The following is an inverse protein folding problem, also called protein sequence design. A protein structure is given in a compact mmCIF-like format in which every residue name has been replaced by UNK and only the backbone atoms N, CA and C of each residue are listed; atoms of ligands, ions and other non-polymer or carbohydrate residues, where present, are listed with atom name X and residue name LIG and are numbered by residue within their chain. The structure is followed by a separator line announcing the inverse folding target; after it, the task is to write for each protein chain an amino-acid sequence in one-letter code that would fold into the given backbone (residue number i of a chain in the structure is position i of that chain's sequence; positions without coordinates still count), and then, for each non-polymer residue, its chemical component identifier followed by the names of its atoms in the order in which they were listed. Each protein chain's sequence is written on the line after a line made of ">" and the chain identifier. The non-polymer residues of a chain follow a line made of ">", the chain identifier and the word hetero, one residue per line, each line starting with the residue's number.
data_IF_910961636606
#
_entry.id   IF_910961636606
#
_cell.length_a   1.000
_cell.length_b   1.000
_cell.length_c   1.000
_cell.angle_alpha   90.00
_cell.angle_beta   90.00
_cell.angle_gamma   90.00
#
_symmetry.space_group_name_H-M   'P 1'
#
loop_
_entity.id
_entity.type
_entity.pdbx_description
1 polymer ?
#
# COMPACT_ATOMS: atom_id res chain seq x y z
N UNK A 1 2.81 -12.73 0.85
CA UNK A 1 3.51 -13.92 0.14
C UNK A 1 2.76 -14.04 -0.76
N UNK A 2 3.36 -13.00 -2.12
CA UNK A 2 2.48 -13.66 -3.43
C UNK A 2 2.48 -15.15 -3.33
N UNK A 3 0.69 -16.02 -3.78
CA UNK A 3 1.12 -17.23 -3.89
C UNK A 3 1.71 -18.14 -4.86
N UNK A 4 2.51 -19.18 -5.09
CA UNK A 4 3.80 -19.89 -5.72
C UNK A 4 3.01 -19.50 -7.80
N UNK A 5 3.97 -19.09 -8.26
CA UNK A 5 3.77 -19.42 -9.72
C UNK A 5 3.07 -20.48 -10.39
N UNK A 6 4.15 -21.39 -10.28
CA UNK A 6 4.40 -23.02 -10.57
C UNK A 6 4.43 -23.80 -9.47
N UNK A 7 4.80 -25.11 -9.29
CA UNK A 7 4.61 -26.38 -8.80
C UNK A 7 4.03 -26.94 -8.04
N UNK A 8 3.49 -27.67 -6.70
CA UNK A 8 2.36 -27.71 -5.81
C UNK A 8 2.29 -26.73 -4.95
N UNK A 9 0.84 -26.32 -4.76
CA UNK A 9 0.34 -25.45 -4.26
C UNK A 9 -0.55 -26.17 -3.07
N UNK A 10 -0.73 -25.72 -1.63
CA UNK A 10 -1.52 -26.03 -0.50
C UNK A 10 -2.64 -25.20 -0.09
N UNK A 11 -3.49 -25.41 0.29
CA UNK A 11 -4.06 -24.85 1.66
C UNK A 11 -4.01 -24.13 2.42
N UNK A 12 -2.63 -24.95 2.66
CA UNK A 12 -1.85 -24.51 4.19
C UNK A 12 -0.96 -23.03 3.67
N UNK A 13 -0.70 -23.12 2.28
CA UNK A 13 -0.27 -21.88 1.53
C UNK A 13 -1.01 -20.93 1.18
N UNK A 14 -2.72 -21.17 1.12
CA UNK A 14 -3.75 -20.13 1.02
C UNK A 14 -3.70 -19.76 2.40
N UNK A 15 -4.11 -20.27 3.56
CA UNK A 15 -3.71 -19.48 4.48
C UNK A 15 -3.02 -19.13 5.13
N UNK A 16 -1.41 -19.25 4.60
CA UNK A 16 -0.75 -18.23 5.51
C UNK A 16 -0.90 -17.04 4.39
N UNK A 17 -1.15 -16.92 2.84
CA UNK A 17 -1.41 -15.51 2.29
C UNK A 17 -2.40 -14.76 2.62
N UNK A 18 -3.26 -15.53 3.64
CA UNK A 18 -4.82 -15.09 4.36
C UNK A 18 -4.37 -14.28 5.42
N UNK A 19 -3.20 -14.16 6.37
CA UNK A 19 -2.59 -14.42 6.86
C UNK A 19 -2.90 -14.75 7.88
N UNK A 20 -3.29 -16.24 8.36
CA UNK A 20 -3.91 -16.70 8.84
C UNK A 20 -2.57 -17.79 10.26
N UNK A 21 -2.97 -18.25 11.12
CA UNK A 21 -1.98 -18.84 11.79
C UNK A 21 -2.19 -20.50 11.48
N UNK A 22 -0.83 -20.82 11.80
CA UNK A 22 -0.60 -22.09 11.33
C UNK A 22 -1.26 -23.57 11.83
N UNK A 23 -2.30 -24.23 11.31
CA UNK A 23 -3.18 -24.90 11.71
C UNK A 23 -4.68 -24.35 11.72
N UNK A 24 -5.17 -22.78 11.40
CA UNK A 24 -6.19 -23.13 10.79
C UNK A 24 -6.48 -23.16 9.70
N UNK A 25 -8.15 -24.43 9.71
CA UNK A 25 -8.56 -24.74 8.48
C UNK A 25 -8.94 -23.67 7.48
N UNK A 26 -8.16 -23.89 6.54
CA UNK A 26 -8.65 -23.01 5.15
C UNK A 26 -9.39 -23.92 3.97
N UNK A 27 -10.54 -23.59 3.65
CA UNK A 27 -11.50 -23.95 2.74
C UNK A 27 -11.27 -23.40 1.24
N UNK A 28 -11.21 -24.11 0.31
CA UNK A 28 -11.25 -23.47 -1.31
C UNK A 28 -12.40 -22.93 -1.47
N UNK A 29 -13.79 -23.27 -0.73
CA UNK A 29 -15.11 -22.31 -1.30
C UNK A 29 -15.65 -21.34 -0.59
N UNK A 30 -14.04 -21.24 0.58
CA UNK A 30 -15.02 -20.21 1.45
C UNK A 30 -14.49 -18.75 0.41
N UNK A 31 -15.40 -17.26 1.34
CA UNK A 31 -15.51 -16.46 0.88
C UNK A 31 -14.15 -15.86 0.47
N UNK A 32 -12.74 -15.79 1.73
CA UNK A 32 -11.96 -15.03 1.81
C UNK A 32 -10.57 -15.78 0.60
N UNK A 33 -10.97 -17.10 0.86
CA UNK A 33 -10.02 -17.61 -0.63
C UNK A 33 -11.15 -17.64 -2.17
N UNK A 34 -12.01 -17.50 -2.36
CA UNK A 34 -13.07 -16.98 -3.15
C UNK A 34 -12.43 -14.98 -3.78
N UNK A 35 -12.63 -14.63 -3.54
CA UNK A 35 -12.10 -13.53 -3.03
C UNK A 35 -10.93 -13.43 -3.44
N UNK A 36 -9.58 -13.96 -3.20
CA UNK A 36 -8.59 -14.18 -2.99
C UNK A 36 -8.35 -14.55 -5.08
N UNK A 37 -9.02 -15.57 -4.99
CA UNK A 37 -9.59 -16.04 -6.80
C UNK A 37 -10.06 -15.26 -7.76
N UNK A 38 -10.71 -13.95 -7.37
CA UNK A 38 -11.32 -13.20 -7.97
C UNK A 38 -13.03 -14.03 -8.83
N UNK A 39 -13.32 -16.02 -7.84
CA UNK A 39 -14.28 -16.22 -8.66
C UNK A 39 -15.22 -16.15 -7.55
N UNK A 40 -16.24 -15.25 -7.88
CA UNK A 40 -17.06 -15.18 -6.58
C UNK A 40 -18.55 -16.39 -6.43
N UNK A 41 -18.56 -16.81 -7.93
CA UNK A 41 -19.07 -18.18 -7.52
C UNK A 41 -19.06 -19.51 -8.13
N UNK A 42 -19.59 -20.61 -8.45
CA UNK A 42 -19.22 -21.74 -8.99
C UNK A 42 -18.14 -22.62 -8.99
N UNK A 43 -17.21 -23.24 -9.70
CA UNK A 43 -16.24 -24.33 -9.33
C UNK A 43 -15.17 -23.68 -8.74
N UNK A 44 -14.45 -23.80 -7.97
CA UNK A 44 -13.25 -22.91 -7.81
C UNK A 44 -12.31 -24.56 -7.65
N UNK A 45 -10.93 -23.97 -7.86
CA UNK A 45 -9.69 -24.98 -8.06
C UNK A 45 -8.74 -24.42 -7.31
N UNK A 46 -7.60 -24.87 -7.18
CA UNK A 46 -6.30 -24.80 -6.05
C UNK A 46 -5.42 -23.76 -7.21
N UNK A 47 -6.00 -24.47 -8.53
CA UNK A 47 -5.17 -23.57 -9.82
C UNK A 47 -5.34 -22.57 -10.34
N UNK A 48 -6.57 -21.86 -9.38
CA UNK A 48 -6.93 -20.63 -9.94
C UNK A 48 -6.43 -19.74 -8.66
N UNK A 49 -5.31 -19.76 -7.84
CA UNK A 49 -4.65 -19.17 -7.05
C UNK A 49 -3.66 -18.60 -6.92
N UNK A 50 -3.01 -19.80 -8.52
CA UNK A 50 -1.49 -19.36 -8.66
C UNK A 50 -1.01 -18.07 -8.59
N UNK A 51 0.06 -17.54 -8.39
CA UNK A 51 0.23 -16.07 -8.69
C UNK A 51 -1.06 -15.19 -8.19
N UNK A 52 -1.59 -14.91 -7.31
CA UNK A 52 -2.67 -14.48 -6.45
C UNK A 52 -1.83 -13.88 -5.32
N UNK A 53 -2.07 -12.77 -4.92
CA UNK A 53 -2.21 -11.73 -3.66
C UNK A 53 -3.19 -11.44 -2.96
N UNK A 54 -3.50 -11.33 -1.44
CA UNK A 54 -4.14 -10.54 -0.90
C UNK A 54 -3.84 -9.34 -0.28
N UNK A 55 -2.39 -8.91 -0.78
CA UNK A 55 -1.96 -7.81 -0.52
C UNK A 55 -2.90 -6.43 -1.41
N UNK A 56 -3.29 -5.49 -0.49
CA UNK A 56 -4.04 -4.43 -1.27
C UNK A 56 -3.57 -2.90 -0.64
N UNK A 57 -3.30 -2.58 -1.36
CA UNK A 57 -2.48 -1.07 -0.94
C UNK A 57 -4.21 0.08 -1.05
N UNK A 58 -4.16 0.60 -0.11
CA UNK A 58 -5.45 2.16 -0.86
C UNK A 58 -4.25 3.15 -0.02
N UNK A 59 -4.76 4.71 -1.13
CA UNK A 59 -5.23 4.38 -2.34
C UNK A 59 -4.16 3.15 -3.08
N UNK A 60 -4.61 2.44 -4.22
CA UNK A 60 -4.18 1.37 -4.96
C UNK A 60 -2.97 1.92 -5.56
N UNK A 61 -2.31 2.40 -6.16
CA UNK A 61 -1.35 2.49 -6.47
C UNK A 61 -0.65 2.56 -7.85
N UNK A 62 -0.04 3.06 -9.02
CA UNK A 62 -0.17 2.61 -10.08
C UNK A 62 0.89 1.29 -10.28
N UNK A 63 0.94 0.71 -10.94
CA UNK A 63 1.20 -0.57 -11.63
C UNK A 63 2.80 -0.68 -12.25
N UNK A 64 3.16 0.46 -12.29
CA UNK A 64 4.89 0.96 -12.27
C UNK A 64 5.17 2.19 -12.37
N UNK A 65 6.56 2.16 -12.36
CA UNK A 65 7.13 3.85 -11.62
C UNK A 65 6.71 4.88 -12.78
N UNK A 66 6.72 4.61 -14.15
CA UNK A 66 6.24 5.35 -14.98
C UNK A 66 4.51 6.06 -15.63
N UNK A 67 4.04 4.92 -14.47
CA UNK A 67 2.42 5.52 -14.22
C UNK A 67 2.22 5.54 -13.00
N UNK A 68 2.77 6.60 -11.96
CA UNK A 68 2.12 6.43 -10.42
C UNK A 68 0.83 6.77 -9.96
N UNK A 69 0.44 6.36 -9.48
CA UNK A 69 -0.56 7.53 -8.45
C UNK A 69 -0.61 8.63 -8.31
N UNK A 70 -1.22 9.87 -8.67
CA UNK A 70 -0.84 11.55 -8.23
C UNK A 70 -1.90 11.17 -6.69
N UNK A 71 -1.50 11.19 -5.76
CA UNK A 71 -1.84 11.72 -4.47
C UNK A 71 -1.46 13.38 -3.88
N UNK A 72 -2.49 14.43 -3.53
CA UNK A 72 -2.12 15.29 -3.02
C UNK A 72 -3.29 15.65 -1.76
N UNK A 73 -2.62 16.77 -0.97
CA UNK A 73 -3.66 17.38 -0.14
C UNK A 73 -3.08 19.06 -0.05
N UNK A 74 -4.14 19.38 0.25
CA UNK A 74 -4.06 21.13 0.53
C UNK A 74 -4.57 20.94 1.36
N UNK A 75 -3.97 22.20 2.13
CA UNK A 75 -4.20 23.04 3.53
C UNK A 75 -3.85 24.83 3.62
N UNK A 76 -5.20 24.99 3.54
CA UNK A 76 -5.61 26.61 3.39
C UNK A 76 -5.88 27.46 4.82
N UNK A 77 -6.33 26.23 6.05
CA UNK A 77 -7.10 27.61 7.33
C UNK A 77 -6.00 26.87 8.57
N UNK A 78 -4.34 27.02 8.76
CA UNK A 78 -4.34 26.38 10.01
C UNK A 78 -3.51 25.05 10.06
N UNK A 79 -4.49 24.25 9.27
CA UNK A 79 -4.13 22.63 9.89
C UNK A 79 -2.75 22.04 8.95
N UNK A 80 -2.41 21.03 8.72
CA UNK A 80 -1.50 20.24 8.21
C UNK A 80 -1.80 19.72 7.17
N UNK A 81 -1.12 19.44 5.81
CA UNK A 81 -1.49 18.71 5.06
C UNK A 81 -0.64 17.83 5.01
N UNK A 82 -1.71 16.17 4.80
CA UNK A 82 -1.20 14.94 4.69
C UNK A 82 -1.83 13.84 3.81
N UNK A 83 -0.73 13.11 3.27
CA UNK A 83 -1.29 11.74 2.38
C UNK A 83 -0.54 10.56 3.03
N UNK A 84 -1.84 9.63 3.41
CA UNK A 84 -1.62 8.17 4.31
C UNK A 84 -1.41 6.88 3.05
N UNK A 85 -0.83 6.33 2.84
CA UNK A 85 -1.05 5.00 1.77
C UNK A 85 -0.76 4.07 2.97
N UNK A 86 -1.98 2.91 2.84
CA UNK A 86 -2.19 1.83 3.67
C UNK A 86 -1.96 0.77 2.82
N UNK A 87 -1.53 -0.53 3.23
CA UNK A 87 -1.45 -2.07 2.57
C UNK A 87 -1.78 -3.01 3.90
N UNK A 88 -1.98 -3.83 2.75
CA UNK A 88 -3.71 -4.94 4.51
C UNK A 88 -2.28 -5.76 4.85
N UNK A 89 -0.96 -5.41 4.49
CA UNK A 89 0.61 -6.58 5.26
C UNK A 89 1.35 -5.53 5.44
N UNK A 90 2.41 -5.75 6.62
CA UNK A 90 3.55 -5.14 6.44
C UNK A 90 4.28 -4.76 4.61
N UNK A 91 4.48 -3.26 4.48
CA UNK A 91 5.17 -3.12 3.10
C UNK A 91 6.71 -2.31 3.48
N UNK A 92 7.43 -2.97 2.70
CA UNK A 92 8.83 -1.95 2.92
C UNK A 92 8.49 -0.82 1.85
N UNK A 93 8.52 0.13 2.32
CA UNK A 93 8.15 2.03 1.70
C UNK A 93 9.46 2.18 1.51
N UNK A 94 9.30 2.29 -0.06
CA UNK A 94 10.59 2.84 -0.56
C UNK A 94 10.16 4.38 -1.14
N UNK A 95 11.03 5.97 -0.69
CA UNK A 95 10.66 6.93 -1.46
C UNK A 95 12.18 8.24 -1.63
N UNK A 96 11.64 8.88 -2.79
CA UNK A 96 12.70 9.82 -2.70
C UNK A 96 11.65 10.95 -2.92
N UNK A 97 12.58 11.96 -2.79
CA UNK A 97 12.25 13.95 -2.77
C UNK A 97 12.31 14.37 -1.66
N UNK A 98 12.76 15.84 -1.77
CA UNK A 98 12.78 16.67 -0.66
C UNK A 98 11.33 17.35 -0.23
N UNK A 99 11.24 17.17 1.16
CA UNK A 99 10.06 17.97 2.09
C UNK A 99 10.56 19.15 2.24
N UNK A 100 9.93 20.24 2.09
CA UNK A 100 10.49 21.71 2.31
C UNK A 100 10.27 21.75 3.87
N UNK A 101 10.54 22.57 4.63
CA UNK A 101 10.68 23.18 6.52
C UNK A 101 9.35 22.36 7.00
N UNK A 102 8.89 21.78 7.72
CA UNK A 102 8.10 21.22 8.21
C UNK A 102 7.47 20.07 7.71
N UNK A 103 8.37 19.86 6.64
CA UNK A 103 8.06 17.84 6.07
C UNK A 103 8.44 17.04 7.02
N UNK A 104 7.51 15.92 6.49
CA UNK A 104 7.62 14.51 7.53
C UNK A 104 7.22 13.47 6.92
N UNK A 105 7.68 12.45 7.40
CA UNK A 105 7.26 11.10 6.92
C UNK A 105 7.42 10.15 7.74
N UNK A 106 6.65 9.56 8.44
CA UNK A 106 6.50 8.56 9.57
C UNK A 106 7.78 7.74 9.43
N UNK A 107 7.31 6.75 8.24
CA UNK A 107 8.54 5.83 7.92
C UNK A 107 10.08 6.26 6.89
N UNK A 108 10.60 5.81 7.45
CA UNK A 108 12.48 6.11 6.76
C UNK A 108 12.21 5.29 5.51
N UNK A 109 12.79 5.83 4.21
CA UNK A 109 12.92 4.85 3.22
C UNK A 109 13.62 3.98 3.13
N UNK A 110 13.42 2.73 2.73
CA UNK A 110 13.74 1.22 2.96
C UNK A 110 12.59 0.61 4.11
N UNK A 111 12.27 1.33 5.33
CA UNK A 111 11.78 1.13 6.55
C UNK A 111 10.32 0.04 5.68
N UNK A 112 9.30 -0.63 6.96
CA UNK A 112 8.76 -1.53 6.35
C UNK A 112 7.50 -1.30 7.63
N UNK A 113 6.56 -0.94 7.46
CA UNK A 113 5.13 -1.13 7.79
C UNK A 113 3.78 -0.98 7.56
N UNK A 114 2.35 -1.27 7.93
CA UNK A 114 1.22 -1.41 7.08
C UNK A 114 0.83 0.01 6.76
N UNK A 115 1.62 1.16 6.99
CA UNK A 115 1.15 2.45 6.41
C UNK A 115 2.36 3.54 6.39
N UNK A 116 2.35 4.32 5.89
CA UNK A 116 3.28 5.55 5.38
C UNK A 116 2.39 6.54 5.40
N UNK A 117 3.10 8.11 6.35
CA UNK A 117 2.10 8.99 6.13
C UNK A 117 3.55 10.23 5.69
N UNK A 118 2.75 10.77 4.95
CA UNK A 118 3.56 12.06 4.19
C UNK A 118 2.84 13.42 5.19
N UNK A 119 3.40 14.23 5.59
CA UNK A 119 3.05 15.45 6.33
C UNK A 119 3.67 16.59 5.98
N UNK A 120 3.32 17.44 5.39
CA UNK A 120 3.79 19.22 6.14
C UNK A 120 2.84 19.57 6.46
N UNK A 121 3.56 20.27 7.47
CA UNK A 121 3.25 21.18 8.61
C UNK A 121 2.96 22.62 8.31
N UNK A 122 1.96 23.32 9.03
CA UNK A 122 1.91 24.28 8.94
C UNK A 122 2.75 25.29 10.25
N UNK A 123 3.47 26.24 9.19
CA UNK A 123 4.86 26.65 10.01
C UNK A 123 4.83 28.39 9.72
N UNK A 124 3.64 28.80 9.20
CA UNK A 124 3.19 29.96 8.82
C UNK A 124 3.70 30.69 7.92
N UNK A 125 3.26 31.76 7.49
CA UNK A 125 4.48 33.05 6.94
C UNK A 125 4.51 32.91 5.06
N UNK A 126 4.25 31.49 4.83
CA UNK A 126 4.25 30.81 3.80
C UNK A 126 3.95 29.63 2.82
N UNK A 127 3.53 30.02 1.47
CA UNK A 127 3.38 28.88 0.73
C UNK A 127 4.24 28.02 0.60
N UNK A 128 4.28 26.55 0.70
CA UNK A 128 4.88 25.54 0.59
C UNK A 128 4.68 24.27 0.36
N UNK A 129 5.38 23.76 -0.72
CA UNK A 129 5.20 22.43 -1.49
C UNK A 129 6.14 21.57 -1.13
N UNK A 130 5.39 20.03 -1.10
CA UNK A 130 6.21 19.20 -0.86
C UNK A 130 6.05 18.19 -1.50
N UNK A 131 7.06 17.11 -2.66
CA UNK A 131 6.91 16.23 -3.60
C UNK A 131 7.93 15.05 -2.86
N UNK A 132 7.00 13.40 -3.45
CA UNK A 132 7.57 12.84 -2.93
C UNK A 132 6.89 11.35 -4.35
N UNK A 133 8.54 11.09 -4.32
CA UNK A 133 7.98 9.56 -5.09
C UNK A 133 7.76 8.27 -4.50
N UNK A 134 6.83 7.30 -4.78
CA UNK A 134 6.60 6.46 -3.24
C UNK A 134 6.60 5.06 -4.36
N UNK A 135 7.28 4.36 -3.77
CA UNK A 135 6.95 2.93 -4.13
C UNK A 135 6.70 1.77 -2.52
N UNK A 136 6.17 1.02 -3.26
CA UNK A 136 5.53 -0.06 -1.85
C UNK A 136 5.91 -1.21 -2.24
N UNK A 137 6.37 -2.18 -1.57
CA UNK A 137 6.56 -4.03 -1.74
C UNK A 137 6.34 -4.52 -0.71
N UNK A 138 4.96 -5.49 -0.58
CA UNK A 138 4.30 -6.00 0.23
C UNK A 138 3.96 -7.59 -0.57
N UNK A 139 4.66 -8.85 -0.49
CA UNK A 139 4.49 -9.50 -0.74
C UNK A 139 4.57 -10.33 -1.68
N UNK A 140 5.60 -9.47 -2.75
CA UNK A 140 5.86 -9.57 -4.05
C UNK A 140 5.02 -8.78 -5.00
N UNK A 141 4.04 -8.23 -4.30
CA UNK A 141 3.29 -6.84 -5.25
C UNK A 141 3.86 -5.64 -5.01
N UNK A 142 4.10 -5.19 -6.07
CA UNK A 142 4.56 -3.49 -6.08
C UNK A 142 4.08 -2.59 -6.19
N UNK A 143 3.64 -1.52 -5.99
CA UNK A 143 2.53 -0.27 -6.05
C UNK A 143 3.72 1.06 -6.06
N UNK A 144 3.32 2.04 -6.95
CA UNK A 144 3.85 3.12 -7.07
C UNK A 144 3.10 4.59 -7.20
N UNK A 145 3.24 5.45 -5.90
CA UNK A 145 2.50 6.80 -5.89
C UNK A 145 3.15 7.75 -6.18
N UNK A 146 2.86 9.04 -6.40
CA UNK A 146 3.61 10.23 -6.46
C UNK A 146 2.32 10.99 -5.01
N UNK A 147 3.40 11.80 -4.58
CA UNK A 147 2.56 12.45 -3.15
C UNK A 147 3.19 13.86 -2.96
N UNK A 148 2.02 14.92 -3.27
CA UNK A 148 2.33 16.32 -2.96
C UNK A 148 1.39 16.84 -2.23
N UNK A 149 2.09 17.82 -1.37
CA UNK A 149 1.58 18.34 -0.44
C UNK A 149 1.62 19.57 -0.12
N UNK A 150 0.40 20.73 -0.08
CA UNK A 150 0.72 22.26 0.02
C UNK A 150 -0.46 22.38 1.05
N UNK A 151 0.72 23.41 1.53
CA UNK A 151 0.13 24.04 2.86
C UNK A 151 1.00 25.84 2.68
N UNK A 152 -0.32 26.52 2.88
CA UNK A 152 -0.25 27.40 2.46
C UNK A 152 0.02 28.91 3.93
N UNK A 153 0.23 28.49 4.96
CA UNK A 153 0.88 29.19 5.90
C UNK A 153 -0.55 29.89 6.01
N UNK A 154 -1.41 30.26 6.20
CA UNK A 154 -2.10 30.73 6.79
C UNK A 154 -2.97 30.04 8.65
N UNK A 155 -2.68 31.12 9.50
CA UNK A 155 -2.88 30.28 10.75
C UNK A 155 -4.54 30.93 10.97
#
# INVERSE_FOLDING_TARGET
>A
MTLQTTGPISLGNVGAELGRAAGTTTSLGETAVRNLAGIASGAIKLSNLYGKSSVAFTPAGGLSSGSPVALSDWAAGGGNAAVTIQCTQSAVWTWSGSGGTGSFVNVASGGSSTAITFRLSNTGYSIRQSFWTVSATAGGVTRYWQVELINEGYA
#
